data_IF_115577290335
#
_entry.id   IF_115577290335
#
_cell.length_a   1.000
_cell.length_b   1.000
_cell.length_c   1.000
_cell.angle_alpha   90.00
_cell.angle_beta   90.00
_cell.angle_gamma   90.00
#
_symmetry.space_group_name_H-M   'P 1'
#
loop_
_entity.id
_entity.type
_entity.pdbx_description
1 polymer ?
#
# COMPACT_ATOMS: atom_id res chain seq x y z
N UNK A 1 -1.72 25.45 7.60
CA UNK A 1 -2.33 24.12 7.14
C UNK A 1 -3.79 23.68 7.84
N UNK A 2 -5.03 23.81 7.14
CA UNK A 2 -6.42 23.75 7.09
C UNK A 2 -6.79 22.09 7.55
N UNK A 3 -6.48 21.64 8.58
CA UNK A 3 -6.80 20.20 8.81
C UNK A 3 -8.33 20.11 8.38
N UNK A 4 -9.37 19.71 7.75
CA UNK A 4 -10.37 19.52 7.52
C UNK A 4 -11.10 18.43 8.70
N UNK A 5 -12.55 19.00 9.01
CA UNK A 5 -12.98 17.73 9.99
C UNK A 5 -13.46 17.09 9.00
N UNK A 6 -13.68 16.67 7.85
CA UNK A 6 -13.70 15.58 6.68
C UNK A 6 -12.65 14.45 6.85
N UNK A 7 -11.06 14.84 7.04
CA UNK A 7 -10.38 13.69 7.06
C UNK A 7 -10.70 12.88 8.83
N UNK A 8 -11.39 13.27 9.69
CA UNK A 8 -11.54 12.40 10.29
C UNK A 8 -12.93 11.35 10.68
N UNK A 9 -13.52 11.10 9.15
CA UNK A 9 -15.05 10.26 9.71
C UNK A 9 -14.58 9.49 7.99
N UNK A 10 -13.44 9.19 7.53
CA UNK A 10 -13.55 8.27 6.09
C UNK A 10 -13.52 6.97 7.30
N UNK A 11 -14.85 6.17 7.31
CA UNK A 11 -14.65 4.86 7.74
C UNK A 11 -14.38 3.87 6.40
N UNK A 12 -12.99 3.12 7.49
CA UNK A 12 -12.32 2.56 6.72
C UNK A 12 -10.48 2.82 6.00
N UNK A 13 -10.16 4.22 5.98
CA UNK A 13 -9.01 4.58 5.65
C UNK A 13 -8.90 6.04 6.37
N UNK A 14 -7.64 6.01 7.91
CA UNK A 14 -7.76 6.67 8.98
C UNK A 14 -7.49 7.79 8.48
N UNK A 15 -7.25 8.99 9.58
CA UNK A 15 -7.81 10.16 9.27
C UNK A 15 -6.56 10.90 8.92
N UNK A 16 -5.91 10.45 8.47
CA UNK A 16 -4.56 11.37 7.96
C UNK A 16 -4.08 11.13 6.82
N UNK A 17 -4.12 12.03 5.81
CA UNK A 17 -3.87 11.69 4.46
C UNK A 17 -2.33 11.39 4.44
N UNK A 18 -1.13 12.02 5.29
CA UNK A 18 0.13 11.72 5.24
C UNK A 18 0.02 9.60 5.12
N UNK A 19 -0.76 8.84 6.11
CA UNK A 19 -0.83 7.68 6.25
C UNK A 19 -1.24 7.03 5.83
N UNK A 20 -2.80 7.44 5.02
CA UNK A 20 -3.71 6.58 4.31
C UNK A 20 -3.94 7.10 2.91
N UNK A 21 -3.77 8.36 1.98
CA UNK A 21 -3.95 8.61 0.92
C UNK A 21 -2.57 8.24 0.14
N UNK A 22 -1.62 9.00 0.89
CA UNK A 22 -0.35 8.96 -0.01
C UNK A 22 0.28 7.69 0.11
N UNK A 23 0.20 6.93 1.07
CA UNK A 23 0.51 5.14 0.66
C UNK A 23 -0.74 4.13 -0.08
N UNK A 24 -1.84 4.80 0.01
CA UNK A 24 -3.02 4.00 -0.93
C UNK A 24 -2.47 4.53 -2.67
N UNK A 25 -1.79 6.01 -2.61
CA UNK A 25 -1.12 6.59 -3.86
C UNK A 25 0.27 6.05 -4.40
N UNK A 26 1.32 5.28 -3.87
CA UNK A 26 2.12 4.95 -3.97
C UNK A 26 1.63 3.00 -4.22
N UNK A 27 0.96 2.96 -3.54
CA UNK A 27 0.70 1.69 -4.38
C UNK A 27 0.04 1.05 -5.24
N UNK A 28 -0.88 2.57 -5.82
CA UNK A 28 -1.14 2.21 -6.96
C UNK A 28 -0.04 2.61 -8.31
N UNK A 29 0.39 3.49 -8.02
CA UNK A 29 1.55 4.22 -8.59
C UNK A 29 2.70 2.99 -9.22
N UNK A 30 3.15 2.19 -8.11
CA UNK A 30 3.72 1.31 -7.82
C UNK A 30 2.73 -0.23 -9.19
N UNK A 31 2.03 -0.48 -8.74
CA UNK A 31 1.08 -1.36 -9.91
C UNK A 31 1.02 -0.67 -11.37
N UNK A 32 1.06 0.48 -11.64
CA UNK A 32 1.12 1.42 -12.92
C UNK A 32 2.08 1.07 -13.30
N UNK A 33 3.15 1.40 -12.67
CA UNK A 33 4.63 1.49 -13.21
C UNK A 33 5.29 0.07 -13.63
N UNK A 34 4.81 -1.07 -12.95
CA UNK A 34 4.85 -2.43 -13.16
C UNK A 34 4.06 -2.98 -14.42
N UNK A 35 2.56 -2.66 -14.74
CA UNK A 35 2.81 -2.36 -15.83
C UNK A 35 3.17 -1.83 -17.01
N UNK A 36 3.69 -0.20 -17.16
CA UNK A 36 4.37 0.21 -17.97
C UNK A 36 5.28 -0.59 -18.17
N UNK A 37 6.13 -0.72 -17.41
CA UNK A 37 7.13 -1.72 -17.42
C UNK A 37 6.93 -3.08 -18.24
N UNK A 38 5.67 -3.65 -18.56
CA UNK A 38 5.71 -4.70 -18.65
C UNK A 38 5.90 -5.75 -17.66
N UNK A 39 6.18 -5.76 -17.08
CA UNK A 39 6.73 -6.65 -15.58
C UNK A 39 5.14 -7.34 -15.41
N UNK A 40 4.25 -6.79 -14.71
CA UNK A 40 3.09 -6.94 -14.03
C UNK A 40 2.48 -8.41 -14.25
N UNK A 41 2.62 -8.71 -15.47
CA UNK A 41 1.86 -10.29 -15.69
C UNK A 41 3.28 -11.45 -14.97
N UNK A 42 4.40 -11.05 -14.69
CA UNK A 42 5.23 -11.46 -14.02
C UNK A 42 5.00 -11.88 -12.37
N UNK A 43 4.22 -10.93 -12.35
CA UNK A 43 4.26 -10.61 -10.81
C UNK A 43 3.79 -11.66 -10.39
N UNK A 44 4.39 -12.41 -8.74
CA UNK A 44 3.76 -13.77 -8.56
C UNK A 44 3.63 -13.71 -6.36
N UNK A 45 4.36 -12.19 -6.18
CA UNK A 45 4.10 -11.83 -5.09
C UNK A 45 4.81 -10.02 -4.71
N UNK A 46 4.24 -9.79 -4.08
CA UNK A 46 3.38 -8.03 -4.15
C UNK A 46 5.14 -7.84 -1.92
N UNK A 47 5.89 -7.02 -1.45
CA UNK A 47 6.39 -7.11 -0.59
C UNK A 47 6.22 -5.42 -0.16
N UNK A 48 6.08 -5.25 1.06
CA UNK A 48 6.14 -3.85 1.62
C UNK A 48 6.54 -3.47 2.39
N UNK A 49 7.66 -2.67 2.81
CA UNK A 49 8.04 -2.12 4.08
C UNK A 49 7.79 -0.91 4.31
N UNK A 50 7.49 -0.69 5.75
CA UNK A 50 6.93 0.89 6.08
C UNK A 50 8.48 1.45 6.98
N UNK A 51 8.75 2.03 6.93
CA UNK A 51 9.64 2.92 7.73
C UNK A 51 9.02 4.20 8.71
N UNK A 52 10.39 4.39 9.64
CA UNK A 52 9.77 5.77 10.22
C UNK A 52 8.52 5.93 10.50
N UNK A 53 7.77 7.05 10.32
CA UNK A 53 6.51 7.16 11.16
C UNK A 53 5.10 6.05 11.07
N UNK A 54 5.54 5.77 9.50
CA UNK A 54 4.48 4.51 8.70
C UNK A 54 4.75 3.56 9.58
N UNK A 55 5.96 3.23 10.27
CA UNK A 55 6.14 2.07 10.51
C UNK A 55 5.89 2.21 12.00
N UNK A 56 5.99 2.96 12.58
CA UNK A 56 5.62 3.41 14.63
C UNK A 56 3.88 3.40 14.38
N UNK A 57 3.31 4.19 13.69
CA UNK A 57 2.04 4.46 13.54
C UNK A 57 0.52 3.96 12.55
N UNK A 58 1.40 3.71 11.80
CA UNK A 58 0.76 2.99 10.50
C UNK A 58 -0.42 2.19 10.70
N UNK A 59 -0.06 0.89 11.77
CA UNK A 59 -1.43 -0.12 12.05
C UNK A 59 -2.76 0.65 12.70
N UNK A 60 -2.14 1.57 13.49
CA UNK A 60 -3.42 2.55 14.16
C UNK A 60 -3.96 3.47 13.10
N UNK A 61 -3.74 3.94 12.32
CA UNK A 61 -3.83 4.78 10.78
C UNK A 61 -4.23 4.14 9.75
N UNK A 62 -4.45 2.93 9.63
CA UNK A 62 -4.71 1.80 8.71
C UNK A 62 -3.81 1.99 7.43
N UNK A 63 -2.68 2.53 7.39
CA UNK A 63 -1.70 2.60 6.38
C UNK A 63 -1.22 1.16 5.52
N UNK A 64 -1.51 -0.20 5.73
CA UNK A 64 -1.41 -1.16 5.47
C UNK A 64 -2.47 -1.64 4.61
N UNK A 65 -3.55 -0.99 5.05
CA UNK A 65 -5.09 -1.55 4.51
C UNK A 65 -5.11 -0.49 3.17
N UNK A 66 -4.36 0.98 3.21
CA UNK A 66 -4.35 1.72 2.21
C UNK A 66 -4.20 1.47 1.56
N UNK A 67 -2.47 0.99 1.27
CA UNK A 67 -1.74 0.36 0.26
C UNK A 67 -2.14 -1.04 -0.43
N UNK A 68 -2.77 -1.75 0.25
CA UNK A 68 -3.20 -3.05 -0.37
C UNK A 68 -5.06 -2.55 -1.54
N UNK A 69 -5.76 -1.44 -0.89
CA UNK A 69 -6.30 -1.09 -1.36
C UNK A 69 -5.68 -0.35 -2.87
N UNK A 70 -4.87 0.58 -3.09
CA UNK A 70 -3.50 1.21 -3.96
C UNK A 70 -3.75 0.28 -4.79
N UNK A 71 -2.90 -1.07 -4.59
CA UNK A 71 -2.28 -1.56 -5.23
C UNK A 71 -3.04 -2.71 -6.39
N UNK A 72 -4.72 -3.16 -5.76
CA UNK A 72 -5.69 -3.23 -6.29
C UNK A 72 -6.31 -2.39 -7.16
N UNK A 73 -6.07 -1.29 -7.26
CA UNK A 73 -6.21 -0.13 -7.91
C UNK A 73 -7.61 1.01 -7.77
N UNK A 74 -7.64 0.95 -6.53
CA UNK A 74 -9.30 1.80 -5.89
C UNK A 74 -8.20 3.29 -5.94
N UNK A 75 -9.78 3.81 -5.83
CA UNK A 75 -9.06 5.83 -5.54
C UNK A 75 -9.09 5.95 -4.17
N UNK A 76 -8.32 6.51 -3.29
CA UNK A 76 -8.90 7.31 -1.87
C UNK A 76 -9.94 8.08 -2.22
N UNK A 77 -10.17 9.21 -3.24
CA UNK A 77 -11.27 9.93 -3.05
C UNK A 77 -12.53 9.29 -3.59
N UNK A 78 -12.60 8.10 -3.76
CA UNK A 78 -13.64 7.49 -4.51
C UNK A 78 -14.01 6.15 -4.24
N UNK A 79 -13.01 5.38 -3.38
CA UNK A 79 -13.43 4.05 -2.44
C UNK A 79 -14.63 3.68 -1.63
N UNK A 80 -15.50 3.09 -1.74
CA UNK A 80 -16.30 2.77 -1.46
C UNK A 80 -16.27 1.99 0.31
N UNK A 81 -16.72 2.48 1.58
CA UNK A 81 -15.98 1.84 2.71
C UNK A 81 -16.83 0.28 2.92
N UNK A 82 -17.53 -0.13 2.04
CA UNK A 82 -18.26 -1.69 2.19
C UNK A 82 -17.76 -2.59 1.39
N UNK A 83 -17.04 -1.72 -0.12
CA UNK A 83 -15.84 -2.47 -1.11
C UNK A 83 -14.88 -2.55 -0.82
N UNK A 84 -13.87 -1.70 0.12
CA UNK A 84 -12.53 -2.03 0.64
C UNK A 84 -13.28 -2.86 2.07
N UNK A 85 -14.03 -2.99 2.62
CA UNK A 85 -14.60 -4.01 3.59
C UNK A 85 -14.21 -5.01 3.03
N UNK A 86 -15.05 -5.40 1.87
CA UNK A 86 -15.09 -7.13 1.69
C UNK A 86 -13.84 -7.33 0.70
N UNK A 87 -13.23 -6.54 0.36
CA UNK A 87 -11.90 -6.71 -0.60
C UNK A 87 -11.00 -7.26 0.92
N UNK A 88 -11.10 -6.51 2.16
CA UNK A 88 -9.83 -7.35 2.65
C UNK A 88 -10.50 -8.50 3.71
N UNK A 89 -11.77 -8.39 3.13
CA UNK A 89 -11.80 -10.16 3.58
C UNK A 89 -11.87 -11.27 2.85
N UNK A 90 -11.85 -11.07 1.27
CA UNK A 90 -11.36 -11.45 0.54
C UNK A 90 -10.07 -11.86 0.54
N UNK A 91 -8.86 -10.79 0.87
CA UNK A 91 -7.49 -10.72 0.74
C UNK A 91 -7.12 -11.71 2.31
N UNK A 92 -8.11 -12.18 3.17
CA UNK A 92 -7.69 -12.23 4.34
C UNK A 92 -7.80 -13.71 4.04
N UNK A 93 -8.75 -13.83 3.47
CA UNK A 93 -9.72 -15.37 3.20
C UNK A 93 -8.87 -16.55 2.43
N UNK A 94 -8.75 -15.42 1.66
CA UNK A 94 -8.00 -16.56 0.43
C UNK A 94 -6.52 -16.24 0.40
N UNK A 95 -5.61 -15.64 1.28
CA UNK A 95 -4.12 -15.04 1.43
C UNK A 95 -3.67 -14.62 -0.42
N UNK A 96 -4.72 -14.17 -1.01
CA UNK A 96 -4.67 -13.58 -2.37
C UNK A 96 -5.10 -12.39 -2.37
N UNK A 97 -3.60 -10.95 -3.12
CA UNK A 97 -3.65 -10.22 -3.37
C UNK A 97 -4.39 -9.44 -5.10
N UNK A 98 -5.00 -9.13 -5.71
CA UNK A 98 -5.24 -8.79 -6.64
C UNK A 98 -4.63 -7.37 -7.05
N UNK A 99 -4.18 -7.55 -8.26
CA UNK A 99 -3.24 -6.31 -8.17
C UNK A 99 -4.38 -5.37 -9.92
N UNK A 100 -4.42 -4.25 -10.03
CA UNK A 100 -5.10 -3.09 -10.72
C UNK A 100 -4.43 -3.48 -11.86
N UNK A 101 -5.64 -4.34 -13.06
CA UNK A 101 -5.62 -4.88 -14.17
C UNK A 101 -4.47 -5.79 -14.55
N UNK A 102 -3.79 -6.75 -13.05
CA UNK A 102 -3.18 -7.42 -13.31
C UNK A 102 -3.15 -8.66 -12.62
N UNK A 103 -2.22 -9.84 -12.51
CA UNK A 103 -2.72 -11.20 -11.39
C UNK A 103 -3.09 -11.21 -10.22
N UNK A 104 -3.63 -11.94 -10.03
CA UNK A 104 -3.89 -12.06 -8.37
C UNK A 104 -2.56 -12.79 -7.54
N UNK A 105 -1.70 -12.01 -6.83
CA UNK A 105 -0.43 -12.55 -6.42
C UNK A 105 -0.78 -12.93 -4.90
N UNK A 106 0.20 -14.48 -4.23
CA UNK A 106 0.03 -14.73 -3.44
C UNK A 106 0.67 -13.05 -2.10
N UNK A 107 -0.03 -13.60 -0.68
CA UNK A 107 -0.10 -12.72 -0.18
C UNK A 107 -0.07 -13.06 1.41
N UNK A 108 0.88 -12.95 2.29
CA UNK A 108 0.57 -13.43 3.58
C UNK A 108 1.60 -12.18 4.39
N UNK A 109 0.46 -11.27 5.03
CA UNK A 109 0.80 -10.10 5.48
C UNK A 109 1.86 -9.97 6.86
N UNK A 110 1.85 -11.35 7.54
CA UNK A 110 3.24 -11.16 7.87
C UNK A 110 4.32 -11.18 7.75
N UNK A 111 4.81 -11.96 6.18
CA UNK A 111 6.18 -11.60 5.76
C UNK A 111 6.04 -10.52 5.06
N UNK A 112 4.72 -10.22 4.06
CA UNK A 112 4.80 -9.10 2.82
C UNK A 112 4.29 -7.95 3.73
N UNK A 113 4.11 -7.41 4.73
CA UNK A 113 4.20 -6.13 5.45
C UNK A 113 4.89 -5.69 6.34
N UNK A 114 5.81 -5.38 6.19
CA UNK A 114 7.31 -5.21 6.98
C UNK A 114 6.83 -4.18 7.67
N UNK A 115 6.88 -3.73 9.00
CA UNK A 115 6.89 -2.11 9.77
C UNK A 115 8.46 -2.11 10.97
N UNK A 116 9.22 -1.81 9.78
CA UNK A 116 10.66 -1.27 9.90
C UNK A 116 11.00 -0.28 10.94
N UNK A 117 11.21 -0.69 12.24
CA UNK A 117 10.75 0.93 13.47
C UNK A 117 12.45 1.30 13.32
N UNK A 118 13.27 -0.05 12.67
CA UNK A 118 15.03 0.11 13.19
C UNK A 118 15.42 1.40 11.92
N UNK A 119 15.08 0.94 10.48
CA UNK A 119 16.42 1.63 9.86
C UNK A 119 15.82 2.77 9.72
N UNK A 120 16.87 4.08 9.58
CA UNK A 120 16.86 5.35 9.75
C UNK A 120 16.60 5.52 8.52
N UNK A 121 15.38 6.38 8.11
CA UNK A 121 15.12 7.02 6.40
C UNK A 121 16.03 8.09 6.51
N UNK A 122 16.65 8.72 5.03
CA UNK A 122 17.19 9.96 5.24
C UNK A 122 16.90 10.84 4.63
N UNK A 123 15.64 10.85 3.89
CA UNK A 123 14.87 11.97 3.29
C UNK A 123 13.73 12.16 3.79
N UNK A 124 12.85 11.51 4.45
CA UNK A 124 11.46 11.87 5.00
C UNK A 124 11.20 10.63 5.92
N UNK A 125 10.51 10.96 7.27
CA UNK A 125 10.19 9.76 8.27
C UNK A 125 8.85 9.20 7.29
N UNK A 126 8.38 9.74 6.36
CA UNK A 126 7.46 8.52 6.16
C UNK A 126 7.51 8.24 4.76
N UNK A 127 8.39 7.28 4.82
CA UNK A 127 8.83 6.49 3.90
C UNK A 127 7.96 4.43 3.68
N UNK A 128 8.19 4.43 2.08
CA UNK A 128 8.00 3.07 2.31
C UNK A 128 8.27 2.70 1.21
N UNK A 129 8.92 1.01 0.85
CA UNK A 129 9.49 0.42 -0.23
C UNK A 129 8.45 -0.39 -0.66
N UNK A 130 7.86 -0.78 -2.03
CA UNK A 130 7.12 -1.34 -2.57
C UNK A 130 8.36 -2.24 -3.60
N UNK A 131 8.35 -3.39 -3.28
CA UNK A 131 8.40 -4.83 -3.85
C UNK A 131 7.98 -5.74 -4.75
N UNK A 132 8.01 -5.87 -6.31
CA UNK A 132 7.46 -6.99 -7.15
C UNK A 132 8.47 -7.77 -7.05
N UNK A 133 7.98 -9.02 -6.98
CA UNK A 133 8.71 -10.89 -7.24
C UNK A 133 8.27 -11.42 -7.77
N UNK A 134 8.90 -12.35 -9.12
CA UNK A 134 8.02 -13.24 -9.68
C UNK A 134 7.72 -14.45 -9.10
N UNK A 135 7.60 -15.40 -10.05
CA UNK A 135 7.32 -16.72 -9.27
C UNK A 135 8.40 -18.07 -8.56
N UNK A 136 9.91 -17.30 -8.98
CA UNK A 136 10.81 -17.66 -8.47
C UNK A 136 11.50 -17.08 -7.13
N UNK A 137 10.67 -15.92 -7.25
CA UNK A 137 11.45 -14.96 -6.16
C UNK A 137 12.62 -14.29 -6.28
N UNK A 138 12.83 -13.92 -8.00
CA UNK A 138 13.59 -12.74 -8.44
C UNK A 138 13.04 -11.41 -8.67
N UNK A 139 13.63 -10.58 -7.68
CA UNK A 139 12.81 -8.95 -7.82
C UNK A 139 13.25 -8.56 -9.49
N UNK A 140 11.56 -8.29 -9.69
CA UNK A 140 10.95 -7.48 -10.92
C UNK A 140 11.69 -5.87 -10.64
N UNK A 141 10.42 -5.48 -9.75
CA UNK A 141 10.77 -4.17 -9.62
C UNK A 141 10.85 -3.70 -8.37
N UNK A 142 11.69 -2.76 -7.47
CA UNK A 142 12.11 -2.01 -6.44
C UNK A 142 11.34 -0.36 -6.41
N UNK A 143 10.80 -0.09 -5.44
CA UNK A 143 10.49 1.41 -5.30
C UNK A 143 10.63 1.87 -4.14
N UNK A 144 11.31 2.89 -3.70
CA UNK A 144 10.68 3.60 -2.57
C UNK A 144 9.75 4.94 -2.52
N UNK A 145 8.70 5.11 -2.31
CA UNK A 145 7.80 6.41 -1.67
C UNK A 145 8.29 6.97 -0.73
N UNK A 146 7.89 8.43 -0.44
CA UNK A 146 8.07 9.13 0.41
C UNK A 146 6.27 9.90 0.26
N UNK A 147 5.86 9.89 1.64
CA UNK A 147 4.57 9.97 1.99
C UNK A 147 4.71 11.83 2.64
N UNK A 148 4.67 13.05 2.23
CA UNK A 148 5.23 14.10 2.41
C UNK A 148 3.84 14.76 2.89
N UNK A 149 3.07 15.02 2.73
CA UNK A 149 1.78 15.63 2.83
C UNK A 149 0.81 16.24 1.81
N UNK A 150 -0.41 16.06 1.71
CA UNK A 150 -1.68 16.79 0.43
C UNK A 150 -1.96 15.10 0.17
N UNK A 151 -1.47 14.46 0.60
CA UNK A 151 -1.52 12.78 -0.54
C UNK A 151 -0.18 12.50 -1.07
#
# INVERSE_FOLDING_TARGET
MWTSVLELFSIGLGPSSSHAIGPMRAGRRFVRRLGAEGLLDRAARIRVTLYGSLAWTGKGHGTDRAILLGLAGYDPETVDPDEAARFFDGVLSTARLPLEHGPTVAWDPACDMVFDRKTLVGQHPNALDIRAEDGSGMGLLDARYYSIGGG
#
